data_IF_938995872446
#
_entry.id   IF_938995872446
#
_cell.length_a   1.000
_cell.length_b   1.000
_cell.length_c   1.000
_cell.angle_alpha   90.00
_cell.angle_beta   90.00
_cell.angle_gamma   90.00
#
_symmetry.space_group_name_H-M   'P 1'
#
loop_
_entity.id
_entity.type
_entity.pdbx_description
1 polymer ?
#
# COMPACT_ATOMS: atom_id res chain seq x y z
N UNK A 1 -23.62 10.50 -9.85
CA UNK A 1 -22.27 10.24 -10.26
C UNK A 1 -22.07 9.35 -10.91
N UNK A 2 -22.10 8.93 -12.42
CA UNK A 2 -21.70 8.12 -13.53
C UNK A 2 -21.15 6.58 -12.65
N UNK A 3 -21.35 5.31 -12.52
CA UNK A 3 -20.63 4.92 -11.79
C UNK A 3 -19.25 4.54 -12.92
N UNK A 4 -18.20 5.01 -12.38
CA UNK A 4 -17.06 4.90 -12.59
C UNK A 4 -16.83 3.17 -13.39
N UNK A 5 -16.55 2.61 -14.01
CA UNK A 5 -16.29 1.38 -14.93
C UNK A 5 -15.38 0.42 -14.05
N UNK A 6 -15.87 -0.90 -13.49
CA UNK A 6 -14.33 -1.11 -12.82
C UNK A 6 -13.45 -1.65 -13.67
N UNK A 7 -12.20 -1.68 -13.98
CA UNK A 7 -10.72 -1.43 -14.09
C UNK A 7 -9.51 -1.97 -13.28
N UNK A 8 -8.66 -2.39 -13.41
CA UNK A 8 -7.37 -3.19 -13.33
C UNK A 8 -6.07 -2.51 -13.20
N UNK A 9 -5.14 -2.55 -12.64
CA UNK A 9 -3.98 -2.45 -13.16
C UNK A 9 -3.24 -3.62 -12.35
N UNK A 10 -1.91 -4.24 -13.19
CA UNK A 10 -1.13 -5.16 -13.14
C UNK A 10 0.60 -5.47 -12.77
N UNK A 11 0.76 -6.00 -11.56
CA UNK A 11 2.13 -6.29 -11.48
C UNK A 11 2.73 -7.61 -11.32
N UNK A 12 4.06 -7.50 -11.73
CA UNK A 12 4.38 -9.08 -11.25
C UNK A 12 5.46 -9.22 -10.04
N UNK A 13 4.65 -10.20 -8.84
CA UNK A 13 4.34 -9.95 -7.37
C UNK A 13 5.96 -10.67 -7.31
N UNK A 14 6.99 -10.87 -7.84
CA UNK A 14 8.49 -11.55 -7.15
C UNK A 14 9.51 -10.50 -8.43
N UNK A 15 8.86 -9.57 -8.83
CA UNK A 15 9.82 -8.64 -9.38
C UNK A 15 9.66 -7.46 -8.76
N UNK A 16 11.24 -6.90 -8.58
CA UNK A 16 11.58 -5.69 -7.63
C UNK A 16 11.42 -4.78 -8.26
N UNK A 17 11.15 -4.49 -9.76
CA UNK A 17 10.74 -3.39 -10.02
C UNK A 17 9.36 -3.18 -10.84
N UNK A 18 8.75 -4.24 -10.60
CA UNK A 18 7.63 -4.10 -11.02
C UNK A 18 6.06 -3.80 -9.82
N UNK A 19 5.64 -2.71 -10.00
CA UNK A 19 4.94 -2.16 -8.72
C UNK A 19 3.98 -1.25 -9.66
N UNK A 20 2.52 -0.65 -8.70
CA UNK A 20 1.47 0.14 -9.65
C UNK A 20 1.25 1.25 -8.41
N UNK A 21 1.62 2.08 -8.91
CA UNK A 21 0.94 3.87 -8.81
C UNK A 21 -0.06 4.29 -8.49
N UNK A 22 -0.41 5.21 -7.74
CA UNK A 22 -1.75 6.14 -7.48
C UNK A 22 -1.11 6.77 -7.19
N UNK A 23 -1.34 8.40 -7.82
CA UNK A 23 -0.95 9.58 -7.45
C UNK A 23 -1.96 10.25 -6.81
N UNK A 24 -1.94 11.23 -6.18
CA UNK A 24 -2.66 12.22 -6.01
C UNK A 24 -2.21 13.87 -5.70
N UNK A 25 -2.05 14.26 -6.56
CA UNK A 25 -1.60 15.80 -6.38
C UNK A 25 -2.61 16.56 -5.04
N UNK A 26 -1.56 17.45 -4.57
CA UNK A 26 -2.20 18.27 -3.37
C UNK A 26 -2.63 19.71 -4.07
N UNK A 27 -3.95 20.05 -3.99
CA UNK A 27 -4.28 21.51 -4.77
C UNK A 27 -3.01 23.05 -3.71
N UNK A 28 -3.21 22.55 -2.45
CA UNK A 28 -2.87 23.52 -1.54
C UNK A 28 -2.25 22.87 -0.29
N UNK A 29 -1.28 23.71 0.34
CA UNK A 29 -0.54 22.47 1.66
C UNK A 29 -1.59 21.95 2.42
N UNK A 30 -1.02 20.60 2.41
CA UNK A 30 -2.09 19.68 3.57
C UNK A 30 -0.72 18.85 4.24
N UNK A 31 -1.35 18.70 5.53
CA UNK A 31 -0.66 17.84 6.48
C UNK A 31 -1.41 16.40 7.03
N UNK A 32 -0.96 15.08 6.81
CA UNK A 32 -1.12 14.15 7.49
C UNK A 32 -0.89 13.63 8.31
N UNK A 33 -1.18 13.36 9.56
CA UNK A 33 -0.73 13.07 10.57
C UNK A 33 -1.51 11.77 11.88
N UNK A 34 -0.99 10.98 11.61
CA UNK A 34 -1.50 9.64 12.41
C UNK A 34 -1.58 8.38 11.45
N UNK A 35 -2.19 7.42 11.84
CA UNK A 35 -2.82 5.87 11.47
C UNK A 35 -3.42 6.49 9.98
N UNK A 36 -2.82 5.50 8.91
CA UNK A 36 -3.49 5.12 7.30
C UNK A 36 -3.56 3.83 7.35
N UNK A 37 -4.72 3.50 6.22
CA UNK A 37 -5.26 2.49 5.82
C UNK A 37 -5.16 2.29 4.22
N UNK A 38 -5.10 1.37 3.57
CA UNK A 38 -5.76 1.15 2.35
C UNK A 38 -6.55 -0.20 1.98
N UNK A 39 -7.41 0.08 1.74
CA UNK A 39 -8.51 -1.32 1.08
C UNK A 39 -7.86 -1.69 -0.53
N UNK A 40 -7.64 -2.32 -0.91
CA UNK A 40 -7.27 -3.39 -1.96
C UNK A 40 -8.19 -4.29 -2.46
N UNK A 41 -8.72 -4.38 -3.62
CA UNK A 41 -9.38 -5.68 -4.36
C UNK A 41 -8.66 -6.04 -5.38
N UNK A 42 -7.49 -7.25 -4.50
CA UNK A 42 -7.11 -8.27 -5.31
C UNK A 42 -6.90 -8.88 -5.47
N UNK A 43 -6.53 -9.64 -6.76
CA UNK A 43 -6.67 -10.92 -7.68
C UNK A 43 -5.61 -11.40 -8.07
N UNK A 44 -4.84 -12.72 -7.91
CA UNK A 44 -4.10 -13.52 -8.07
C UNK A 44 -3.91 -14.21 -8.91
N UNK A 45 -3.29 -14.27 -9.98
CA UNK A 45 -3.42 -14.95 -11.42
C UNK A 45 -3.07 -16.69 -11.16
N UNK A 46 -1.53 -16.66 -10.74
CA UNK A 46 -1.02 -17.75 -10.76
C UNK A 46 -0.88 -18.44 -9.87
N UNK A 47 -0.73 -17.67 -8.16
CA UNK A 47 -0.64 -18.20 -7.07
C UNK A 47 -1.29 -18.11 -6.43
N UNK A 48 -1.63 -18.99 -5.19
CA UNK A 48 -3.00 -19.04 -4.05
C UNK A 48 -2.85 -17.63 -3.27
N UNK A 49 -1.34 -16.84 -2.95
CA UNK A 49 -1.22 -16.67 -2.30
C UNK A 49 -0.42 -14.92 -2.50
N UNK A 50 -0.29 -13.81 -1.85
CA UNK A 50 0.71 -12.65 -2.16
C UNK A 50 0.59 -11.82 -1.06
N UNK A 51 2.35 -11.25 -1.08
CA UNK A 51 2.92 -10.54 -0.16
C UNK A 51 2.55 -9.30 -0.50
N UNK A 52 1.64 -8.21 -0.33
CA UNK A 52 1.70 -6.39 -0.78
C UNK A 52 2.52 -5.77 0.19
N UNK A 53 3.02 -5.25 -0.35
CA UNK A 53 4.11 -4.37 0.28
C UNK A 53 3.17 -2.81 0.08
N UNK A 54 3.23 -1.77 0.84
CA UNK A 54 2.60 -0.91 0.05
C UNK A 54 3.60 0.52 0.95
N UNK A 55 3.44 1.39 -0.44
CA UNK A 55 4.22 3.12 0.75
C UNK A 55 3.35 4.10 0.27
N UNK A 56 3.22 4.86 1.04
CA UNK A 56 2.93 6.36 0.63
C UNK A 56 4.50 7.10 0.78
N UNK A 57 4.65 7.61 -0.67
CA UNK A 57 5.60 8.35 -1.38
C UNK A 57 5.47 9.77 -1.48
N UNK A 58 6.16 10.49 -0.86
CA UNK A 58 6.19 12.05 -1.05
C UNK A 58 6.99 12.59 -2.38
N UNK A 59 6.04 12.94 -3.49
CA UNK A 59 6.80 13.68 -4.26
C UNK A 59 6.68 14.93 -4.61
N UNK A 60 7.65 15.53 -4.74
CA UNK A 60 8.18 16.81 -5.24
C UNK A 60 6.99 17.45 -6.59
N UNK A 61 6.93 18.65 -6.99
CA UNK A 61 6.53 19.16 -7.98
C UNK A 61 6.72 18.93 -8.98
N UNK A 62 8.39 18.00 -9.03
CA UNK A 62 8.71 17.66 -10.23
C UNK A 62 9.03 16.43 -10.14
N UNK A 63 8.32 15.40 -9.48
CA UNK A 63 8.23 14.19 -9.39
C UNK A 63 8.95 13.51 -8.44
N UNK A 64 10.24 13.97 -8.55
CA UNK A 64 11.04 13.13 -7.71
C UNK A 64 10.70 12.95 -6.58
N UNK A 65 11.08 11.86 -5.90
CA UNK A 65 10.73 11.14 -4.74
C UNK A 65 11.57 11.84 -3.33
N UNK A 66 10.68 12.52 -2.59
CA UNK A 66 11.53 12.75 -1.53
C UNK A 66 11.22 12.15 -0.29
N UNK A 67 12.50 11.90 0.19
CA UNK A 67 12.84 10.56 0.98
C UNK A 67 12.73 10.78 2.69
N UNK A 68 12.50 10.07 3.59
CA UNK A 68 12.53 10.69 4.74
C UNK A 68 13.77 9.41 5.60
N UNK A 69 14.59 10.53 6.39
CA UNK A 69 15.71 9.28 6.90
C UNK A 69 15.49 8.93 8.42
N UNK A 70 15.33 7.48 8.44
CA UNK A 70 15.38 6.67 9.39
C UNK A 70 16.49 6.62 10.49
N UNK A 71 16.74 7.38 11.22
CA UNK A 71 17.43 7.62 12.09
C UNK A 71 18.36 6.25 12.80
N UNK A 72 17.41 5.00 13.02
CA UNK A 72 18.34 4.03 13.42
C UNK A 72 18.51 3.13 12.52
N UNK A 73 18.76 3.25 11.22
CA UNK A 73 19.32 2.15 9.99
C UNK A 73 19.76 3.16 9.21
N UNK A 74 20.04 4.50 9.14
CA UNK A 74 20.71 5.51 8.11
C UNK A 74 20.10 4.99 6.53
N UNK A 75 18.67 4.89 6.60
CA UNK A 75 18.49 4.45 5.36
C UNK A 75 17.08 5.45 5.06
N UNK A 76 17.40 5.88 3.31
CA UNK A 76 16.36 7.03 3.27
C UNK A 76 15.21 5.80 3.12
N UNK A 77 13.74 6.44 3.22
CA UNK A 77 12.70 5.60 2.63
C UNK A 77 11.54 6.28 2.53
N UNK A 78 10.43 5.91 2.11
CA UNK A 78 9.16 6.87 1.85
C UNK A 78 8.35 6.83 3.30
N UNK A 79 7.65 7.93 3.34
CA UNK A 79 6.59 8.54 4.84
C UNK A 79 6.09 8.00 4.91
N UNK A 80 5.68 6.59 5.14
CA UNK A 80 4.83 5.58 5.31
C UNK A 80 4.94 4.29 4.51
N UNK A 81 4.92 3.00 5.48
CA UNK A 81 5.21 1.34 5.09
C UNK A 81 3.68 0.88 5.45
N UNK A 82 3.22 -0.65 4.75
CA UNK A 82 2.44 -1.41 5.38
C UNK A 82 3.02 -2.72 4.63
N UNK A 83 2.54 -3.86 5.07
CA UNK A 83 2.69 -4.78 4.28
C UNK A 83 1.35 -6.07 5.03
N UNK A 84 1.01 -6.87 4.05
CA UNK A 84 0.37 -7.77 4.80
C UNK A 84 0.49 -9.06 3.30
N UNK A 85 0.63 -10.10 4.12
CA UNK A 85 0.23 -11.33 3.30
C UNK A 85 -1.15 -12.46 2.94
N UNK A 86 -1.74 -11.45 2.17
CA UNK A 86 -3.19 -11.87 1.59
C UNK A 86 -3.87 -12.76 1.67
N UNK A 87 -3.55 -14.10 2.41
CA UNK A 87 -3.82 -15.12 3.12
C UNK A 87 -4.33 -14.68 4.07
N UNK A 88 -3.39 -13.67 5.03
CA UNK A 88 -3.75 -13.63 6.44
C UNK A 88 -4.86 -12.08 6.57
N UNK A 89 -5.55 -11.92 5.41
CA UNK A 89 -6.38 -10.70 5.74
C UNK A 89 -7.71 -10.33 6.79
N UNK A 90 -8.03 -11.77 7.85
CA UNK A 90 -8.96 -11.72 7.51
C UNK A 90 -9.11 -11.10 9.15
N UNK A 91 -9.78 -9.65 9.05
CA UNK A 91 -9.60 -8.88 10.73
C UNK A 91 -10.06 -9.32 11.90
N UNK A 92 -9.68 -9.03 12.75
CA UNK A 92 -10.21 -8.75 14.04
C UNK A 92 -10.74 -7.87 14.48
N UNK A 93 -12.45 -8.08 13.97
CA UNK A 93 -13.45 -6.77 13.80
C UNK A 93 -14.15 -6.01 15.31
N UNK A 94 -13.17 -6.67 16.57
CA UNK A 94 -13.12 -5.97 17.81
C UNK A 94 -11.93 -5.18 17.99
N UNK A 95 -11.25 -5.25 17.14
CA UNK A 95 -10.00 -4.60 17.70
C UNK A 95 -9.76 -3.50 16.24
N UNK A 96 -10.44 -4.02 15.32
CA UNK A 96 -10.09 -3.13 13.76
C UNK A 96 -10.66 -1.92 13.93
N UNK A 97 -10.01 -0.75 13.63
CA UNK A 97 -11.02 0.53 12.93
C UNK A 97 -10.76 1.00 11.41
N UNK A 98 -11.32 1.79 10.81
CA UNK A 98 -11.25 2.09 9.06
C UNK A 98 -9.43 2.34 8.87
N UNK A 99 -9.12 3.23 10.11
CA UNK A 99 -7.74 3.62 9.57
C UNK A 99 -6.61 3.13 10.36
N UNK A 100 -6.95 1.63 10.91
CA UNK A 100 -6.09 0.52 11.87
C UNK A 100 -6.53 -0.87 11.57
N UNK A 101 -6.87 -1.25 10.55
CA UNK A 101 -6.86 -2.71 10.55
C UNK A 101 -6.42 -3.99 11.01
N UNK A 102 -6.70 -4.19 12.18
CA UNK A 102 -5.80 -5.45 12.82
C UNK A 102 -5.88 -6.92 12.48
N UNK A 103 -5.50 -7.76 12.68
CA UNK A 103 -5.21 -9.39 11.55
C UNK A 103 -5.36 -10.28 13.10
N UNK A 104 -6.34 -10.97 12.26
CA UNK A 104 -6.29 -12.22 13.87
C UNK A 104 -4.92 -12.99 13.37
N UNK A 105 -4.45 -13.33 12.44
CA UNK A 105 -3.33 -14.48 12.54
C UNK A 105 -3.77 -15.50 12.34
N UNK A 106 -4.88 -15.82 12.66
CA UNK A 106 -5.29 -17.53 12.87
C UNK A 106 -5.41 -18.22 12.55
N UNK A 107 -5.67 -18.01 11.00
CA UNK A 107 -5.94 -19.23 9.63
C UNK A 107 -5.18 -18.55 8.21
N UNK A 108 -5.29 -19.32 7.49
CA UNK A 108 -4.85 -18.83 6.24
C UNK A 108 -6.77 -18.82 4.96
N UNK A 109 -6.49 -17.46 4.23
CA UNK A 109 -7.43 -17.35 3.57
C UNK A 109 -7.13 -17.60 2.40
N UNK A 110 -6.76 -18.87 1.86
CA UNK A 110 -5.73 -18.75 0.38
C UNK A 110 -6.23 -17.81 -0.68
N UNK A 111 -5.87 -17.25 -1.29
CA UNK A 111 -6.50 -16.37 -2.52
C UNK A 111 -7.01 -17.64 -3.78
N UNK A 112 -8.66 -17.35 -4.08
CA UNK A 112 -8.85 -18.60 -5.22
C UNK A 112 -8.63 -18.29 -6.53
N UNK A 113 -8.20 -18.61 -7.59
CA UNK A 113 -7.59 -18.34 -8.84
C UNK A 113 -9.02 -17.66 -9.18
N UNK A 114 -8.54 -16.50 -10.01
CA UNK A 114 -9.64 -15.45 -10.55
C UNK A 114 -10.76 -15.30 -9.88
N UNK A 115 -11.06 -15.27 -8.79
CA UNK A 115 -11.47 -14.72 -7.59
C UNK A 115 -10.73 -13.11 -7.18
N UNK A 116 -11.54 -12.34 -7.09
CA UNK A 116 -11.38 -11.30 -6.32
C UNK A 116 -11.39 -11.21 -4.74
N UNK A 117 -10.16 -10.88 -3.86
CA UNK A 117 -10.53 -10.36 -2.93
C UNK A 117 -10.27 -8.95 -1.97
N UNK A 118 -10.91 -9.07 -1.28
CA UNK A 118 -10.88 -7.47 -0.63
C UNK A 118 -9.56 -7.74 0.40
N UNK A 119 -9.00 -6.86 0.36
CA UNK A 119 -7.29 -6.34 1.60
C UNK A 119 -7.64 -5.56 2.60
N UNK A 120 -7.27 -5.40 3.45
CA UNK A 120 -6.88 -3.84 4.76
C UNK A 120 -5.55 -4.07 4.89
N UNK A 121 -4.69 -2.91 4.24
CA UNK A 121 -3.44 -3.18 5.05
C UNK A 121 -3.18 -1.86 5.73
N UNK A 122 -2.97 -1.84 7.04
CA UNK A 122 -2.40 -1.03 7.80
C UNK A 122 -1.01 -0.14 7.48
N UNK A 123 -1.16 0.79 7.09
CA UNK A 123 0.32 1.68 6.87
C UNK A 123 0.77 2.28 8.44
N UNK A 124 1.64 2.19 8.81
CA UNK A 124 2.16 3.28 10.00
C UNK A 124 2.02 4.08 10.26
N UNK A 125 2.01 5.19 11.36
CA UNK A 125 2.02 6.12 11.26
C UNK A 125 2.66 7.30 11.23
N UNK A 126 2.41 7.96 10.54
CA UNK A 126 3.23 9.12 10.04
C UNK A 126 3.13 10.69 10.35
N UNK A 127 3.83 11.47 10.36
CA UNK A 127 3.43 12.85 10.17
C UNK A 127 4.50 13.57 9.13
N UNK A 128 3.67 13.75 7.75
CA UNK A 128 4.15 14.49 6.98
C UNK A 128 3.28 15.42 6.33
N UNK A 129 4.10 16.92 5.85
CA UNK A 129 3.28 17.43 5.38
C UNK A 129 3.79 17.67 3.45
N UNK A 130 2.54 18.02 2.49
CA UNK A 130 2.43 18.27 0.99
C UNK A 130 2.60 19.68 0.80
N UNK A 131 3.33 20.15 0.32
CA UNK A 131 3.17 21.54 0.25
C UNK A 131 2.11 21.36 -1.55
N UNK A 132 1.33 22.45 -1.90
CA UNK A 132 0.42 23.02 -2.81
C UNK A 132 1.38 22.45 -4.23
N UNK A 133 1.05 21.48 -4.99
CA UNK A 133 1.65 21.06 -6.17
C UNK A 133 2.58 19.81 -6.07
N UNK A 134 2.56 19.37 -4.71
CA UNK A 134 3.62 17.87 -4.29
C UNK A 134 2.37 16.98 -4.37
N UNK A 135 2.78 15.80 -5.16
CA UNK A 135 1.40 14.64 -4.87
C UNK A 135 2.09 13.42 -4.24
N UNK A 136 1.08 13.18 -3.59
CA UNK A 136 1.22 11.73 -2.48
C UNK A 136 1.25 10.77 -3.72
N UNK A 137 2.13 9.91 -3.56
CA UNK A 137 2.14 8.54 -4.51
C UNK A 137 1.67 7.08 -3.31
N UNK A 138 0.78 6.31 -3.86
CA UNK A 138 0.27 5.18 -3.19
C UNK A 138 1.01 3.97 -3.83
N UNK A 139 2.23 3.52 -3.44
CA UNK A 139 2.55 2.63 -4.01
C UNK A 139 2.61 1.10 -3.82
N UNK A 140 2.10 0.41 -4.56
CA UNK A 140 1.80 -1.15 -4.29
C UNK A 140 2.43 -2.31 -5.30
N UNK A 141 3.14 -3.26 -4.38
CA UNK A 141 4.01 -4.29 -5.10
C UNK A 141 4.10 -5.45 -4.43
N UNK A 142 4.64 -6.72 -4.77
CA UNK A 142 4.98 -7.67 -4.29
C UNK A 142 6.47 -7.88 -3.44
N UNK A 143 7.08 -6.79 -3.56
CA UNK A 143 8.54 -7.31 -2.43
C UNK A 143 8.52 -5.90 -1.89
N UNK A 144 9.54 -5.89 -1.07
CA UNK A 144 10.13 -4.82 -0.19
C UNK A 144 10.60 -3.67 -1.20
N UNK A 145 10.05 -2.26 -0.97
CA UNK A 145 10.10 -0.98 -1.23
C UNK A 145 12.01 -0.55 -0.95
N UNK A 146 12.24 -1.35 0.16
CA UNK A 146 14.63 -1.25 0.37
C UNK A 146 15.25 -1.86 -0.52
N UNK A 147 16.05 -1.49 -1.36
CA UNK A 147 17.43 -2.55 -1.63
C UNK A 147 17.34 -3.77 -0.67
N UNK A 148 17.47 -4.98 -1.71
CA UNK A 148 17.53 -6.23 -1.00
C UNK A 148 18.90 -6.41 -0.73
N UNK A 149 19.73 -5.89 -1.04
CA UNK A 149 21.28 -5.48 -0.63
C UNK A 149 21.69 -4.67 0.21
N UNK A 150 21.16 -3.68 1.00
CA UNK A 150 21.12 -2.60 1.90
C UNK A 150 20.44 -3.44 3.21
N UNK A 151 20.11 -4.33 3.25
CA UNK A 151 18.77 -4.90 3.95
C UNK A 151 19.31 -6.51 4.97
N UNK A 152 20.30 -6.79 5.74
CA UNK A 152 20.89 -8.09 6.11
C UNK A 152 19.65 -8.37 7.45
N UNK A 153 18.45 -7.93 7.73
CA UNK A 153 17.27 -8.12 8.46
C UNK A 153 16.62 -8.76 7.68
N UNK A 154 15.96 -8.25 6.57
CA UNK A 154 14.90 -8.61 5.65
C UNK A 154 15.03 -9.64 4.82
N UNK A 155 16.11 -10.16 4.40
CA UNK A 155 15.95 -11.21 3.28
C UNK A 155 15.69 -12.21 3.53
N UNK A 156 13.85 -12.28 3.87
CA UNK A 156 12.87 -13.35 3.83
C UNK A 156 12.41 -13.54 2.15
N UNK A 157 12.43 -15.06 2.20
CA UNK A 157 11.88 -15.13 0.22
C UNK A 157 10.61 -13.91 0.41
N UNK A 158 10.07 -13.54 -0.41
CA UNK A 158 9.49 -13.40 -1.05
C UNK A 158 8.32 -14.20 -1.35
N UNK A 159 7.28 -14.78 -0.52
CA UNK A 159 6.25 -15.93 -1.00
C UNK A 159 5.25 -15.34 -2.24
N UNK A 160 5.80 -14.63 -3.32
CA UNK A 160 4.63 -13.55 -3.95
C UNK A 160 5.20 -14.19 -5.47
N UNK A 161 4.67 -14.80 -6.15
CA UNK A 161 5.14 -15.19 -7.68
C UNK A 161 3.64 -14.81 -8.65
N UNK A 162 3.97 -14.84 -9.51
CA UNK A 162 3.08 -14.17 -10.50
C UNK A 162 2.60 -13.02 -11.20
N UNK A 163 1.90 -13.08 -11.80
CA UNK A 163 0.73 -11.63 -11.72
C UNK A 163 -0.22 -11.31 -10.70
N UNK A 164 -0.52 -9.96 -10.50
CA UNK A 164 -1.25 -9.48 -9.26
C UNK A 164 -2.06 -8.64 -10.19
N UNK A 165 -3.03 -8.42 -10.14
CA UNK A 165 -4.15 -7.64 -10.22
C UNK A 165 -5.13 -6.51 -9.22
N UNK A 166 -4.77 -5.34 -9.39
CA UNK A 166 -5.21 -4.33 -8.11
C UNK A 166 -6.44 -3.61 -8.86
N UNK A 167 -8.02 -4.66 -8.44
CA UNK A 167 -9.58 -3.76 -9.19
C UNK A 167 -9.39 -2.77 -8.62
N UNK A 168 -9.92 -1.63 -9.42
CA UNK A 168 -10.96 -0.39 -8.78
C UNK A 168 -12.06 -0.27 -9.48
N UNK A 169 -12.64 0.74 -8.94
CA UNK A 169 -13.54 1.77 -9.64
C UNK A 169 -14.99 0.64 -9.93
N UNK A 170 -16.26 0.82 -10.50
CA UNK A 170 -17.29 0.00 -10.46
C UNK A 170 -17.51 -0.72 -8.72
N UNK A 171 -17.77 -2.08 -8.71
CA UNK A 171 -18.12 -2.31 -7.20
C UNK A 171 -16.82 -2.43 -6.39
N UNK A 172 -15.54 -2.42 -6.60
CA UNK A 172 -14.06 -2.43 -6.51
C UNK A 172 -13.83 -0.82 -5.79
N UNK A 173 -14.37 -0.64 -4.74
CA UNK A 173 -13.97 1.16 -3.58
C UNK A 173 -12.28 0.85 -3.52
N UNK A 174 -11.54 0.02 -4.39
CA UNK A 174 -10.24 0.59 -3.89
C UNK A 174 -9.64 1.71 -3.37
N UNK A 175 -9.30 2.18 -2.11
CA UNK A 175 -9.19 3.57 -1.60
C UNK A 175 -7.95 3.51 -0.98
N UNK A 176 -7.38 4.75 -0.39
CA UNK A 176 -6.81 5.07 0.63
C UNK A 176 -7.24 6.06 1.60
N UNK A 177 -7.08 6.05 2.37
CA UNK A 177 -7.40 6.44 3.75
C UNK A 177 -6.80 6.90 4.19
N UNK A 178 -6.31 8.43 4.59
CA UNK A 178 -5.28 9.60 5.51
C UNK A 178 -6.13 10.23 6.31
N UNK A 179 -5.15 10.30 7.30
CA UNK A 179 -5.52 11.24 8.39
C UNK A 179 -5.02 12.63 8.12
N UNK A 180 -6.29 13.86 7.74
CA UNK A 180 -5.81 14.92 7.13
C UNK A 180 -5.78 15.72 8.36
N UNK A 181 -5.00 16.77 8.94
CA UNK A 181 -5.14 17.70 9.57
C UNK A 181 -5.66 18.85 8.88
N UNK A 182 -6.43 19.60 9.37
CA UNK A 182 -7.40 20.78 8.80
C UNK A 182 -6.48 21.38 9.82
N UNK A 183 -5.30 22.40 9.21
CA UNK A 183 -4.84 23.43 10.16
C UNK A 183 -6.10 24.53 10.01
N UNK A 184 -6.21 25.29 11.20
CA UNK A 184 -6.65 26.45 11.59
C UNK A 184 -6.82 27.48 10.64
#
# INVERSE_FOLDING_TARGET
>A
MASQKADYVTFKAHKYDSAVYFDFKFPQRTEITGYSSVKLFVQALDFPDVDLFVALQKLDKDLNEVRFYHSTQQIEAAASFGWLRASHRELDVAKSTPERPVHLHQRRLWLQPNLVAEVDVELWPSSTVWEAGETLRLAVKGTTFTNPENLTQFKGPSHSFGQVRIWFGGDYDSGLLVPVINGE
#
